data_IF_406762877391
#
_entry.id   IF_406762877391
#
_cell.length_a   1.000
_cell.length_b   1.000
_cell.length_c   1.000
_cell.angle_alpha   90.00
_cell.angle_beta   90.00
_cell.angle_gamma   90.00
#
_symmetry.space_group_name_H-M   'P 1'
#
loop_
_entity.id
_entity.type
_entity.pdbx_description
1 polymer ?
#
# COMPACT_ATOMS: atom_id res chain seq x y z
N UNK A 1 17.22 -41.67 -4.07
CA UNK A 1 16.46 -40.36 -2.97
C UNK A 1 15.23 -39.70 -4.21
N UNK A 2 14.02 -40.29 -3.50
CA UNK A 2 12.36 -40.00 -4.05
C UNK A 2 11.89 -39.05 -3.42
N UNK A 3 11.75 -37.92 -4.27
CA UNK A 3 11.59 -36.84 -4.09
C UNK A 3 9.98 -37.12 -3.70
N UNK A 4 9.49 -36.92 -2.32
CA UNK A 4 7.66 -36.99 -1.97
C UNK A 4 7.34 -35.85 -2.44
N UNK A 5 6.42 -35.57 -3.18
CA UNK A 5 5.72 -33.91 -3.39
C UNK A 5 4.57 -34.58 -3.15
N UNK A 6 5.01 -33.88 -1.20
CA UNK A 6 3.48 -34.19 -0.75
C UNK A 6 2.99 -32.41 -1.25
N UNK A 7 2.01 -32.99 -2.32
CA UNK A 7 1.20 -31.41 -2.32
C UNK A 7 0.28 -30.61 -0.99
N UNK A 8 1.07 -29.80 -0.97
CA UNK A 8 0.23 -28.69 -0.14
C UNK A 8 -1.31 -28.49 -0.23
N UNK A 9 -1.99 -28.69 -0.45
CA UNK A 9 -3.34 -28.14 -0.52
C UNK A 9 -3.40 -26.83 0.15
N UNK A 10 -2.94 -25.82 -0.38
CA UNK A 10 -3.15 -24.62 0.24
C UNK A 10 -4.99 -24.40 0.43
N UNK A 11 -5.67 -24.81 1.34
CA UNK A 11 -6.61 -23.84 1.33
C UNK A 11 -6.29 -22.42 2.01
N UNK A 12 -6.86 -22.06 0.89
CA UNK A 12 -6.79 -20.51 0.24
C UNK A 12 -7.62 -20.16 1.52
N UNK A 13 -7.70 -19.51 2.58
CA UNK A 13 -7.88 -18.92 3.68
C UNK A 13 -9.47 -18.53 3.09
N UNK A 14 -10.50 -18.98 2.91
CA UNK A 14 -11.63 -18.29 2.63
C UNK A 14 -11.47 -17.29 3.84
N UNK A 15 -11.40 -16.33 3.97
CA UNK A 15 -11.78 -15.45 5.15
C UNK A 15 -13.67 -15.96 5.20
N UNK A 16 -14.02 -16.16 6.57
CA UNK A 16 -15.52 -16.23 7.11
C UNK A 16 -16.31 -16.00 5.54
N UNK A 17 -16.88 -17.18 4.73
CA UNK A 17 -17.51 -16.62 3.77
C UNK A 17 -18.68 -15.32 3.77
N UNK A 18 -19.07 -14.83 3.04
CA UNK A 18 -20.06 -13.54 2.86
C UNK A 18 -21.01 -14.44 3.55
N UNK A 19 -21.41 -15.50 3.57
CA UNK A 19 -22.82 -16.11 3.75
C UNK A 19 -22.92 -16.03 5.43
N UNK A 20 -21.83 -16.22 6.33
CA UNK A 20 -22.19 -16.08 7.50
C UNK A 20 -22.19 -15.01 8.01
N UNK A 21 -21.97 -13.41 7.53
CA UNK A 21 -21.86 -12.20 7.45
C UNK A 21 -23.55 -11.86 6.99
N UNK A 22 -24.06 -12.39 5.65
CA UNK A 22 -25.49 -11.83 5.57
C UNK A 22 -26.43 -12.66 6.98
N UNK A 23 -26.00 -13.78 7.48
CA UNK A 23 -26.76 -14.49 8.07
C UNK A 23 -27.13 -14.04 9.57
N UNK A 24 -25.84 -13.41 9.60
CA UNK A 24 -25.91 -12.42 10.98
C UNK A 24 -26.00 -11.20 10.79
N UNK A 25 -26.14 -10.25 9.64
CA UNK A 25 -26.85 -9.79 9.15
C UNK A 25 -28.13 -9.10 9.22
N UNK A 26 -28.81 -10.49 8.61
CA UNK A 26 -30.29 -10.07 8.29
C UNK A 26 -30.49 -10.71 10.33
N UNK A 27 -30.06 -11.57 10.80
CA UNK A 27 -30.75 -11.62 12.48
C UNK A 27 -30.82 -10.51 12.93
N UNK A 28 -29.65 -9.94 12.72
CA UNK A 28 -29.64 -8.38 13.72
C UNK A 28 -30.67 -7.49 13.19
N UNK A 29 -30.67 -7.34 11.89
CA UNK A 29 -31.84 -6.58 10.90
C UNK A 29 -33.03 -6.66 11.51
N UNK A 30 -33.89 -7.98 11.41
CA UNK A 30 -34.89 -8.54 12.25
C UNK A 30 -35.07 -8.09 13.73
N UNK A 31 -33.95 -8.25 14.55
CA UNK A 31 -33.83 -7.72 16.13
C UNK A 31 -34.56 -6.43 15.92
N UNK A 32 -34.20 -5.39 15.22
CA UNK A 32 -34.59 -4.09 15.55
C UNK A 32 -36.09 -3.52 14.53
N UNK A 33 -36.49 -4.83 13.83
CA UNK A 33 -37.94 -4.32 12.85
C UNK A 33 -38.47 -4.67 14.24
N UNK A 34 -38.34 -4.82 15.11
CA UNK A 34 -39.72 -5.28 15.94
C UNK A 34 -40.78 -6.47 15.77
N UNK A 35 -41.03 -6.22 14.20
CA UNK A 35 -42.19 -7.47 13.76
C UNK A 35 -41.97 -7.84 12.42
N UNK A 36 -41.64 -8.88 11.92
CA UNK A 36 -41.29 -9.32 11.30
C UNK A 36 -42.19 -9.70 9.78
N UNK A 37 -43.37 -10.82 10.62
CA UNK A 37 -44.86 -10.89 10.07
C UNK A 37 -45.53 -10.25 9.42
N UNK A 38 -45.29 -8.86 9.77
CA UNK A 38 -45.94 -7.59 9.30
C UNK A 38 -45.24 -6.69 8.16
N UNK A 39 -43.74 -6.50 8.71
CA UNK A 39 -42.96 -5.69 7.60
C UNK A 39 -43.53 -5.71 6.68
N UNK A 40 -43.36 -4.70 5.85
CA UNK A 40 -43.22 -4.85 4.41
C UNK A 40 -41.83 -5.12 3.67
N UNK A 41 -41.84 -5.19 2.64
CA UNK A 41 -40.67 -6.06 2.01
C UNK A 41 -39.33 -5.18 1.56
N UNK A 42 -39.67 -3.88 1.60
CA UNK A 42 -38.93 -2.66 1.88
C UNK A 42 -38.06 -2.16 2.69
N UNK A 43 -38.88 -2.68 4.18
CA UNK A 43 -38.66 -2.61 5.83
C UNK A 43 -37.75 -3.78 5.85
N UNK A 44 -38.15 -4.76 5.42
CA UNK A 44 -37.26 -6.17 5.59
C UNK A 44 -35.78 -5.86 5.23
N UNK A 45 -35.84 -5.49 3.43
CA UNK A 45 -34.67 -5.38 3.09
C UNK A 45 -33.85 -4.24 3.49
N UNK A 46 -34.42 -3.10 3.80
CA UNK A 46 -33.69 -2.30 4.85
C UNK A 46 -33.00 -2.30 6.10
N UNK A 47 -33.69 -3.23 6.70
CA UNK A 47 -33.45 -4.02 7.63
C UNK A 47 -32.16 -5.02 8.04
N UNK A 48 -32.17 -5.77 6.18
CA UNK A 48 -31.21 -6.87 6.21
C UNK A 48 -30.00 -5.75 6.01
N UNK A 49 -30.09 -4.94 5.14
CA UNK A 49 -28.83 -4.32 4.38
C UNK A 49 -28.56 -3.70 5.58
N UNK A 50 -28.47 -3.29 6.89
CA UNK A 50 -28.31 -2.21 7.77
C UNK A 50 -27.56 -3.26 8.99
N UNK A 51 -27.68 -4.22 9.13
CA UNK A 51 -27.75 -5.39 9.93
C UNK A 51 -26.47 -5.78 8.83
N UNK A 52 -26.29 -5.93 7.52
CA UNK A 52 -25.16 -6.50 7.40
C UNK A 52 -24.17 -5.69 7.34
N UNK A 53 -24.35 -4.35 7.20
CA UNK A 53 -23.61 -3.34 7.51
C UNK A 53 -22.97 -3.09 8.71
N UNK A 54 -24.03 -3.63 10.14
CA UNK A 54 -23.28 -3.53 11.55
C UNK A 54 -22.20 -4.70 11.48
N UNK A 55 -23.18 -5.79 10.99
CA UNK A 55 -22.10 -6.90 11.62
C UNK A 55 -20.84 -6.92 10.73
N UNK A 56 -21.04 -6.44 9.63
CA UNK A 56 -19.57 -6.40 8.95
C UNK A 56 -18.29 -5.27 9.89
N UNK A 57 -19.05 -4.14 9.86
CA UNK A 57 -18.24 -3.07 10.32
C UNK A 57 -17.72 -3.75 11.93
N UNK A 58 -18.21 -4.73 12.78
CA UNK A 58 -18.16 -5.33 14.13
C UNK A 58 -17.17 -6.40 13.80
N UNK A 59 -17.13 -7.43 12.76
CA UNK A 59 -15.97 -7.81 12.06
C UNK A 59 -14.87 -7.56 11.88
N UNK A 60 -14.67 -6.50 11.06
CA UNK A 60 -13.63 -6.10 10.64
C UNK A 60 -12.99 -5.09 12.22
N UNK A 61 -13.45 -4.56 13.04
CA UNK A 61 -13.25 -3.87 14.56
C UNK A 61 -12.87 -4.88 15.56
N UNK A 62 -13.36 -6.00 15.29
CA UNK A 62 -12.33 -7.09 16.09
C UNK A 62 -11.20 -7.99 15.57
N UNK A 63 -11.47 -8.11 14.02
CA UNK A 63 -10.30 -8.49 13.21
C UNK A 63 -8.71 -7.06 13.68
N UNK A 64 -9.28 -6.02 13.63
CA UNK A 64 -8.51 -4.96 13.52
C UNK A 64 -7.63 -4.83 14.91
N UNK A 65 -8.74 -4.92 15.85
CA UNK A 65 -8.17 -5.14 17.61
C UNK A 65 -6.99 -6.07 17.47
N UNK A 66 -7.91 -7.75 17.10
CA UNK A 66 -6.83 -8.72 17.04
C UNK A 66 -5.18 -8.55 16.43
N UNK A 67 -5.34 -7.92 15.02
CA UNK A 67 -4.29 -7.51 14.68
C UNK A 67 -3.28 -6.60 15.22
N UNK A 68 -4.01 -5.79 16.04
CA UNK A 68 -3.22 -4.22 16.78
C UNK A 68 -2.65 -5.31 18.16
N UNK A 69 -3.37 -6.24 18.87
CA UNK A 69 -2.81 -6.99 19.71
C UNK A 69 -1.51 -7.82 19.39
N UNK A 70 -1.96 -8.48 18.09
CA UNK A 70 -1.22 -9.29 17.78
C UNK A 70 0.69 -8.48 17.63
N UNK A 71 0.23 -7.48 16.75
CA UNK A 71 1.49 -6.43 16.52
C UNK A 71 2.64 -6.41 18.11
N UNK A 72 1.54 -5.67 18.82
CA UNK A 72 1.70 -5.47 20.25
C UNK A 72 2.28 -6.52 21.36
N UNK A 73 2.05 -7.29 20.99
CA UNK A 73 2.90 -9.03 21.44
C UNK A 73 3.93 -9.34 21.08
N UNK A 74 4.72 -8.42 19.85
CA UNK A 74 5.53 -8.55 19.23
C UNK A 74 6.34 -9.88 18.72
N UNK A 75 5.23 -10.59 17.54
CA UNK A 75 5.24 -11.76 17.13
C UNK A 75 6.56 -12.41 17.29
N UNK A 76 7.59 -11.70 16.72
CA UNK A 76 8.92 -11.78 16.53
C UNK A 76 9.72 -11.37 17.60
N UNK A 77 10.42 -11.23 18.74
CA UNK A 77 11.37 -10.93 19.69
C UNK A 77 12.41 -10.69 19.20
N UNK A 78 12.78 -9.09 19.56
CA UNK A 78 14.32 -9.08 18.77
C UNK A 78 15.40 -9.62 19.62
N UNK A 79 15.47 -10.74 20.09
CA UNK A 79 16.59 -12.12 20.49
C UNK A 79 16.50 -12.69 19.56
N UNK A 80 15.12 -13.13 18.60
CA UNK A 80 15.06 -13.93 17.44
C UNK A 80 16.30 -14.19 16.23
N UNK A 81 17.38 -15.00 16.48
CA UNK A 81 18.23 -15.09 15.57
C UNK A 81 17.76 -15.66 14.08
N UNK A 82 17.67 -14.44 13.17
CA UNK A 82 17.13 -15.01 12.01
C UNK A 82 18.40 -15.91 10.95
N UNK A 83 19.49 -15.65 11.09
CA UNK A 83 20.72 -16.17 10.57
C UNK A 83 20.66 -18.24 11.31
N UNK A 84 20.05 -18.36 11.95
CA UNK A 84 20.00 -20.07 12.64
C UNK A 84 18.30 -20.01 12.02
N UNK A 85 18.48 -21.15 11.01
CA UNK A 85 17.21 -21.56 10.10
C UNK A 85 16.50 -22.31 11.06
N UNK A 86 17.50 -23.28 12.10
CA UNK A 86 17.05 -24.19 12.92
C UNK A 86 16.09 -23.48 13.99
N UNK A 87 16.30 -22.64 14.49
CA UNK A 87 15.25 -21.86 15.65
C UNK A 87 14.32 -21.51 14.95
N UNK A 88 14.89 -20.84 13.83
CA UNK A 88 13.46 -20.05 13.63
C UNK A 88 12.00 -21.13 12.94
N UNK A 89 12.57 -21.97 12.83
CA UNK A 89 11.57 -23.30 12.24
C UNK A 89 10.75 -23.67 13.59
N UNK A 90 11.34 -23.94 14.85
CA UNK A 90 10.86 -24.42 16.24
C UNK A 90 10.30 -22.83 16.44
N UNK A 91 10.50 -21.81 15.71
CA UNK A 91 9.60 -20.37 16.58
C UNK A 91 8.52 -20.22 15.87
N UNK A 92 8.19 -20.48 14.42
CA UNK A 92 7.50 -20.58 13.00
C UNK A 92 5.93 -21.58 13.69
N UNK A 93 6.64 -22.23 14.21
CA UNK A 93 5.76 -23.56 15.04
C UNK A 93 4.58 -23.08 16.25
N UNK A 94 5.45 -22.26 17.02
CA UNK A 94 4.60 -21.82 18.29
C UNK A 94 3.69 -20.63 17.78
N UNK A 95 4.18 -19.48 17.00
CA UNK A 95 3.18 -18.21 15.91
C UNK A 95 2.00 -18.62 15.96
N UNK A 96 1.16 -18.00 16.80
CA UNK A 96 -0.58 -17.70 16.60
C UNK A 96 -1.31 -17.78 15.33
N UNK A 97 -2.18 -18.19 14.95
CA UNK A 97 -3.04 -18.01 14.14
C UNK A 97 -3.80 -16.82 14.16
N UNK A 98 -2.65 -15.90 13.15
CA UNK A 98 -3.72 -14.87 12.56
C UNK A 98 -3.06 -13.79 11.21
N UNK A 99 -3.53 -12.87 10.86
CA UNK A 99 -2.84 -12.80 9.43
C UNK A 99 -1.75 -12.04 9.43
N UNK A 100 -1.21 -11.23 10.28
CA UNK A 100 -0.16 -10.69 10.98
C UNK A 100 0.99 -12.55 10.74
N UNK A 101 0.58 -13.19 11.66
CA UNK A 101 1.08 -14.38 11.68
C UNK A 101 1.67 -15.42 11.13
N UNK A 102 0.59 -15.14 9.80
CA UNK A 102 0.46 -15.54 8.54
C UNK A 102 1.51 -15.17 7.95
N UNK A 103 1.62 -13.98 7.33
CA UNK A 103 2.09 -13.20 6.76
C UNK A 103 3.76 -13.52 7.38
N UNK A 104 3.87 -13.37 8.59
CA UNK A 104 5.70 -13.48 8.84
C UNK A 104 6.04 -14.87 8.91
N UNK A 105 4.74 -16.09 9.19
CA UNK A 105 5.08 -17.39 8.99
C UNK A 105 5.25 -17.65 7.49
N UNK A 106 4.57 -17.13 6.30
CA UNK A 106 5.07 -17.49 4.68
C UNK A 106 6.44 -16.25 4.95
N UNK A 107 6.80 -15.77 5.06
CA UNK A 107 8.04 -14.96 4.35
C UNK A 107 9.45 -15.64 5.33
N UNK A 108 8.94 -16.43 6.78
CA UNK A 108 9.83 -16.96 7.15
C UNK A 108 9.86 -18.82 6.79
N UNK A 109 8.82 -19.47 6.29
CA UNK A 109 9.09 -20.50 5.57
C UNK A 109 9.93 -20.29 4.33
N UNK A 110 9.48 -19.25 3.23
CA UNK A 110 10.53 -18.78 2.42
C UNK A 110 12.24 -18.89 2.80
N UNK A 111 12.08 -18.00 4.02
CA UNK A 111 13.56 -17.94 4.03
C UNK A 111 14.11 -19.31 4.33
N UNK A 112 13.17 -19.89 5.44
CA UNK A 112 14.61 -20.95 5.97
C UNK A 112 14.37 -22.29 4.75
N UNK A 113 13.48 -22.19 3.97
CA UNK A 113 13.27 -22.97 2.59
C UNK A 113 14.93 -22.00 1.67
N UNK A 114 15.50 -21.59 2.47
CA UNK A 114 16.72 -21.60 1.56
C UNK A 114 16.42 -20.43 0.45
N UNK A 115 15.69 -19.60 0.26
CA UNK A 115 15.45 -18.66 -0.89
C UNK A 115 16.18 -17.31 -0.59
N UNK A 116 16.95 -16.60 -1.76
CA UNK A 116 17.46 -15.54 -1.47
C UNK A 116 16.91 -14.11 -0.96
N UNK A 117 17.66 -13.21 -0.47
CA UNK A 117 16.88 -12.39 0.50
C UNK A 117 15.66 -11.69 -0.06
N UNK A 118 16.23 -11.07 -1.89
CA UNK A 118 15.56 -10.55 -2.68
C UNK A 118 14.15 -10.96 -2.72
N UNK A 119 14.07 -12.29 -3.40
CA UNK A 119 12.42 -13.06 -3.49
C UNK A 119 11.99 -12.95 -1.79
N UNK A 120 12.40 -13.05 -0.55
CA UNK A 120 11.70 -12.67 0.96
C UNK A 120 11.30 -11.14 0.56
N UNK A 121 12.09 -10.43 0.23
CA UNK A 121 11.66 -9.06 0.17
C UNK A 121 10.40 -8.90 -1.08
N UNK A 122 10.47 -9.56 -2.52
CA UNK A 122 9.31 -9.66 -3.25
C UNK A 122 8.58 -10.01 -2.84
N UNK A 123 8.42 -10.79 -1.82
CA UNK A 123 6.95 -11.87 -1.03
C UNK A 123 6.02 -10.71 -0.26
N UNK A 124 7.23 -9.80 0.67
CA UNK A 124 7.17 -9.36 1.46
C UNK A 124 5.94 -8.08 0.47
N UNK A 125 6.39 -7.58 -0.24
CA UNK A 125 6.28 -6.48 -1.04
C UNK A 125 4.99 -7.03 -1.38
N UNK A 126 4.86 -7.93 -2.44
CA UNK A 126 3.50 -8.69 -3.02
C UNK A 126 2.14 -9.09 -1.49
N UNK A 127 3.16 -9.21 -0.90
CA UNK A 127 2.10 -9.96 0.55
C UNK A 127 1.22 -8.31 1.08
N UNK A 128 2.00 -7.17 0.96
CA UNK A 128 1.59 -5.59 1.52
C UNK A 128 0.26 -5.48 -0.10
N UNK A 129 0.78 -5.94 -1.14
CA UNK A 129 -0.05 -5.26 -2.30
C UNK A 129 -1.33 -6.19 -2.34
N UNK A 130 -1.15 -7.43 -1.87
CA UNK A 130 -2.59 -8.64 -1.59
C UNK A 130 -3.64 -7.60 -0.47
N UNK A 131 -2.74 -7.20 0.56
CA UNK A 131 -3.55 -7.34 1.72
C UNK A 131 -4.27 -5.47 1.38
N UNK A 132 -3.55 -4.30 0.80
CA UNK A 132 -4.32 -3.75 0.39
C UNK A 132 -5.62 -3.58 -0.96
N UNK A 133 -5.54 -4.69 -1.41
CA UNK A 133 -6.60 -4.71 -2.53
C UNK A 133 -7.82 -5.61 -2.29
N UNK A 134 -7.76 -6.13 -1.21
CA UNK A 134 -9.12 -7.06 0.06
C UNK A 134 -9.63 -6.03 0.41
N UNK A 135 -8.28 -4.70 1.12
CA UNK A 135 -9.47 -3.86 1.70
C UNK A 135 -10.35 -2.88 0.70
N UNK A 136 -9.47 -2.45 -0.87
CA UNK A 136 -10.69 -1.73 -1.36
C UNK A 136 -11.34 -2.40 -1.90
N UNK A 137 -11.87 -3.96 -1.70
CA UNK A 137 -12.97 -4.60 -2.66
C UNK A 137 -13.94 -4.79 -1.39
N UNK A 138 -13.70 -4.24 -0.56
CA UNK A 138 -14.60 -5.07 1.23
C UNK A 138 -14.82 -3.10 1.08
N UNK A 139 -14.48 -2.07 1.08
CA UNK A 139 -14.90 -1.32 0.73
C UNK A 139 -16.01 -0.57 -0.06
N UNK A 140 -15.60 -1.14 -1.07
CA UNK A 140 -16.53 -1.07 -2.50
C UNK A 140 -18.00 -1.82 -2.05
N UNK A 141 -17.88 -3.01 -1.71
CA UNK A 141 -19.00 -3.87 -1.49
C UNK A 141 -19.58 -3.23 -0.17
N UNK A 142 -19.33 -2.15 1.09
CA UNK A 142 -19.83 -1.64 1.76
C UNK A 142 -20.67 -0.69 1.81
N UNK A 143 -19.67 -0.11 0.68
CA UNK A 143 -20.25 1.12 -0.15
C UNK A 143 -21.56 1.23 -0.89
N UNK A 144 -21.32 0.46 -1.42
CA UNK A 144 -23.04 -0.62 -2.17
C UNK A 144 -24.13 -0.65 -1.22
N UNK A 145 -23.44 -1.30 -0.39
CA UNK A 145 -24.52 -1.56 0.59
C UNK A 145 -25.42 -0.46 1.18
N UNK A 146 -24.63 0.77 1.75
CA UNK A 146 -24.93 1.95 1.82
C UNK A 146 -25.48 2.68 1.17
N UNK A 147 -25.16 2.85 -0.27
CA UNK A 147 -26.03 3.30 -1.14
C UNK A 147 -26.91 2.69 -1.15
N UNK A 148 -27.38 1.37 -0.92
CA UNK A 148 -28.65 0.54 -1.58
C UNK A 148 -29.33 1.38 -0.24
N UNK A 149 -29.33 1.00 1.16
CA UNK A 149 -29.79 1.30 2.51
C UNK A 149 -30.40 2.73 2.11
N UNK A 150 -29.62 3.87 1.37
CA UNK A 150 -30.01 5.02 1.66
C UNK A 150 -31.63 5.20 0.34
N UNK A 151 -30.93 4.66 -0.81
CA UNK A 151 -32.49 4.44 -1.69
C UNK A 151 -33.35 3.82 -1.48
N UNK A 152 -33.54 2.93 -0.82
CA UNK A 152 -34.62 2.09 0.57
C UNK A 152 -34.75 2.88 1.30
N UNK A 153 -34.66 3.51 2.71
CA UNK A 153 -34.67 4.60 3.05
C UNK A 153 -34.57 5.85 3.43
N UNK A 154 -34.15 6.60 2.47
CA UNK A 154 -33.58 8.13 2.36
C UNK A 154 -32.45 8.39 3.36
N UNK A 155 -32.03 9.40 3.33
CA UNK A 155 -30.67 9.49 3.91
C UNK A 155 -30.86 10.01 5.08
N UNK A 156 -30.94 9.04 6.27
CA UNK A 156 -30.86 9.32 7.44
C UNK A 156 -29.38 9.81 8.12
N UNK A 157 -29.60 10.22 9.14
CA UNK A 157 -28.49 10.47 10.12
C UNK A 157 -27.75 9.31 10.23
N UNK A 158 -28.32 7.79 10.36
CA UNK A 158 -27.95 6.76 10.58
C UNK A 158 -26.61 6.12 9.54
N UNK A 159 -27.16 6.97 8.15
CA UNK A 159 -26.44 6.69 7.17
C UNK A 159 -25.18 7.43 7.12
N UNK A 160 -25.00 8.62 7.05
CA UNK A 160 -24.06 9.39 7.29
C UNK A 160 -23.15 9.12 8.53
N UNK A 161 -23.49 8.52 9.86
CA UNK A 161 -22.50 7.92 10.75
C UNK A 161 -22.19 6.57 10.33
N UNK A 162 -23.09 5.87 9.72
CA UNK A 162 -22.05 4.48 8.73
C UNK A 162 -20.99 4.98 8.31
N UNK A 163 -20.76 5.95 6.84
CA UNK A 163 -20.26 6.24 6.22
C UNK A 163 -19.44 6.74 6.58
N UNK A 164 -19.44 7.50 7.76
CA UNK A 164 -18.00 7.98 9.10
C UNK A 164 -17.38 7.13 9.89
N UNK A 165 -18.07 6.31 10.06
CA UNK A 165 -17.59 5.25 11.06
C UNK A 165 -16.41 4.44 10.14
N UNK A 166 -17.12 3.76 8.91
CA UNK A 166 -16.73 3.31 7.41
C UNK A 166 -14.94 3.51 7.25
N UNK A 167 -15.46 5.09 7.35
CA UNK A 167 -14.53 5.76 6.78
C UNK A 167 -13.50 6.09 7.64
N UNK A 168 -13.58 5.91 9.05
CA UNK A 168 -12.94 5.41 10.28
C UNK A 168 -12.07 4.30 10.08
N UNK A 169 -12.71 2.97 9.58
CA UNK A 169 -12.18 2.13 9.76
C UNK A 169 -11.15 1.71 8.56
N UNK A 170 -11.28 2.32 7.71
CA UNK A 170 -10.79 2.00 6.17
C UNK A 170 -9.34 2.75 7.06
N UNK A 171 -9.49 3.97 7.49
CA UNK A 171 -8.23 4.91 7.82
C UNK A 171 -7.25 4.24 8.91
N UNK A 172 -8.12 3.44 9.89
CA UNK A 172 -7.36 2.43 10.72
C UNK A 172 -6.57 1.45 10.24
N UNK A 173 -7.26 0.78 9.54
CA UNK A 173 -7.15 -0.18 8.84
C UNK A 173 -5.62 0.06 8.08
N UNK A 174 -5.74 1.35 6.74
CA UNK A 174 -4.44 2.13 6.34
C UNK A 174 -3.55 1.80 7.41
N UNK A 175 -3.52 2.82 8.26
CA UNK A 175 -2.40 3.09 9.64
C UNK A 175 -1.75 1.64 10.05
N UNK A 176 -2.87 0.64 10.51
CA UNK A 176 -2.44 -0.61 10.81
C UNK A 176 -1.67 -1.20 9.89
N UNK A 177 -2.09 -1.51 8.65
CA UNK A 177 -1.11 -2.12 7.81
C UNK A 177 0.45 -1.78 7.10
N UNK A 178 0.23 -0.23 7.11
CA UNK A 178 1.35 0.55 7.36
C UNK A 178 1.88 0.27 8.66
N UNK A 179 1.80 -0.17 10.02
CA UNK A 179 2.60 -0.36 11.21
C UNK A 179 3.03 -1.80 10.49
N UNK A 180 2.08 -2.88 9.98
CA UNK A 180 3.06 -4.39 9.78
C UNK A 180 3.58 -4.01 9.07
N UNK A 181 3.55 -2.78 8.24
CA UNK A 181 4.85 -3.15 6.88
C UNK A 181 6.01 -2.33 7.50
N UNK A 182 6.17 -2.13 8.47
CA UNK A 182 7.52 -1.06 8.83
C UNK A 182 7.73 -2.28 10.08
N UNK A 183 6.80 -3.03 10.52
CA UNK A 183 7.03 -3.85 11.52
C UNK A 183 8.05 -5.30 10.69
N UNK A 184 7.50 -5.51 9.56
CA UNK A 184 8.07 -6.68 8.89
C UNK A 184 9.59 -6.16 8.51
N UNK A 185 9.87 -5.08 7.86
CA UNK A 185 11.13 -4.60 7.48
C UNK A 185 11.79 -3.65 8.74
N UNK A 186 11.48 -3.67 9.36
CA UNK A 186 12.55 -3.69 10.56
C UNK A 186 12.84 -4.58 11.41
N UNK A 187 12.14 -5.49 11.79
CA UNK A 187 11.89 -7.10 11.88
C UNK A 187 13.00 -8.33 11.50
N UNK A 188 11.95 -8.28 10.27
CA UNK A 188 12.42 -9.65 9.84
C UNK A 188 13.70 -8.74 8.25
N UNK A 189 12.80 -8.09 7.59
CA UNK A 189 13.88 -7.72 6.53
C UNK A 189 15.26 -7.37 6.69
N UNK A 190 15.40 -6.44 7.61
CA UNK A 190 16.57 -5.96 8.02
C UNK A 190 17.51 -6.25 9.05
N UNK A 191 17.03 -7.77 9.44
CA UNK A 191 18.00 -8.67 9.74
C UNK A 191 18.31 -9.73 9.37
N UNK A 192 17.82 -9.84 7.92
CA UNK A 192 18.01 -11.05 6.80
C UNK A 192 19.25 -10.62 6.87
N UNK A 193 20.16 -11.98 6.45
CA UNK A 193 22.37 -11.60 6.45
C UNK A 193 21.79 -11.14 4.96
N UNK A 194 22.41 -10.03 5.03
CA UNK A 194 22.73 -9.23 3.61
C UNK A 194 23.87 -9.81 2.95
N UNK A 195 23.25 -10.20 1.88
CA UNK A 195 23.89 -10.94 1.26
C UNK A 195 24.66 -10.11 0.31
N UNK A 196 25.51 -10.24 0.06
CA UNK A 196 26.32 -9.21 -1.22
C UNK A 196 25.79 -9.52 -2.33
N UNK A 197 24.98 -8.59 -3.37
CA UNK A 197 24.66 -9.34 -4.70
C UNK A 197 25.21 -10.34 -5.44
N UNK A 198 25.04 -11.37 -5.68
CA UNK A 198 25.83 -12.04 -6.91
C UNK A 198 26.65 -12.67 -6.17
N UNK A 199 27.27 -12.85 -4.68
CA UNK A 199 27.86 -13.71 -4.02
C UNK A 199 26.66 -14.51 -3.10
N UNK A 200 27.32 -16.17 -2.82
CA UNK A 200 26.54 -16.88 -1.96
C UNK A 200 26.79 -16.46 -1.25
N UNK A 201 28.03 -15.45 -0.41
CA UNK A 201 29.06 -15.45 0.36
C UNK A 201 28.34 -14.06 1.49
N UNK A 202 28.26 -14.75 2.44
CA UNK A 202 27.81 -13.41 4.04
C UNK A 202 28.87 -12.78 4.07
N UNK A 203 28.56 -11.67 4.71
CA UNK A 203 29.70 -10.42 5.01
C UNK A 203 30.07 -11.06 6.27
N UNK A 204 30.54 -11.90 6.62
CA UNK A 204 31.53 -12.80 7.55
C UNK A 204 32.02 -13.87 6.70
N UNK A 205 31.89 -14.13 5.85
CA UNK A 205 32.51 -15.25 5.17
C UNK A 205 33.13 -14.16 4.47
N UNK A 206 33.12 -13.24 3.32
CA UNK A 206 34.02 -11.96 2.96
C UNK A 206 34.93 -11.46 4.04
N UNK A 207 34.10 -11.12 4.89
CA UNK A 207 35.05 -10.66 5.95
C UNK A 207 36.13 -11.82 6.30
N UNK A 208 35.94 -13.25 6.70
CA UNK A 208 37.09 -14.04 6.99
C UNK A 208 37.69 -14.53 5.82
N UNK A 209 37.66 -14.46 4.44
CA UNK A 209 38.32 -14.67 3.62
C UNK A 209 39.19 -13.18 3.05
N UNK A 210 38.40 -12.33 3.59
CA UNK A 210 39.58 -11.11 3.21
C UNK A 210 40.43 -10.93 4.54
N UNK A 211 40.05 -11.18 5.75
CA UNK A 211 41.26 -11.64 6.72
C UNK A 211 42.21 -12.86 6.25
N UNK A 212 41.75 -13.72 6.05
CA UNK A 212 42.50 -14.34 5.89
C UNK A 212 43.73 -14.20 4.51
N UNK A 213 42.81 -13.32 3.60
CA UNK A 213 43.76 -13.02 2.40
C UNK A 213 44.88 -11.76 2.76
N UNK A 214 44.23 -10.92 3.54
CA UNK A 214 44.87 -10.13 4.33
C UNK A 214 46.12 -10.83 5.31
N UNK A 215 46.05 -11.48 6.03
CA UNK A 215 47.04 -12.19 6.76
C UNK A 215 47.64 -13.00 6.28
N UNK A 216 47.77 -13.99 4.83
CA UNK A 216 48.52 -14.23 4.09
C UNK A 216 49.62 -13.63 2.87
N UNK A 217 48.82 -12.55 2.97
CA UNK A 217 49.49 -10.84 2.22
C UNK A 217 50.71 -10.42 3.10
N UNK A 218 50.25 -10.12 4.73
CA UNK A 218 51.37 -9.55 5.53
C UNK A 218 51.99 -10.82 5.91
N UNK A 219 52.03 -11.74 6.01
CA UNK A 219 52.84 -13.27 6.45
C UNK A 219 53.81 -13.31 5.10
N UNK A 220 53.12 -12.98 3.97
CA UNK A 220 53.91 -13.03 2.80
C UNK A 220 55.20 -11.59 2.25
N UNK A 221 55.01 -10.30 2.96
CA UNK A 221 55.60 -9.91 2.77
C UNK A 221 56.06 -8.81 3.89
N UNK A 222 56.39 -9.72 5.52
CA UNK A 222 57.40 -9.16 6.01
C UNK A 222 58.92 -9.13 5.81
N UNK A 223 59.63 -8.75 5.26
CA UNK A 223 61.02 -8.95 4.78
C UNK A 223 62.13 -8.38 5.89
N UNK A 224 63.22 -8.83 6.30
CA UNK A 224 64.07 -8.17 6.99
C UNK A 224 63.81 -6.88 7.40
N UNK A 225 64.29 -6.12 8.17
CA UNK A 225 64.35 -4.51 8.34
C UNK A 225 65.11 -3.56 7.33
N UNK A 226 66.52 -4.57 6.60
CA UNK A 226 66.24 -3.55 5.51
C UNK A 226 65.51 -3.19 4.06
N UNK A 227 64.74 -4.05 3.92
CA UNK A 227 63.76 -4.16 2.61
C UNK A 227 62.53 -3.32 3.11
N UNK A 228 62.36 -3.10 4.39
CA UNK A 228 61.00 -2.77 4.52
C UNK A 228 60.47 -1.39 4.12
N UNK A 229 61.15 -0.57 4.13
CA UNK A 229 60.83 0.70 3.58
C UNK A 229 60.12 0.48 1.74
N UNK A 230 60.71 -0.32 1.39
CA UNK A 230 60.52 -0.20 -0.54
C UNK A 230 59.28 -1.63 -0.28
N UNK A 231 59.45 -2.81 0.44
CA UNK A 231 58.06 -3.18 0.53
C UNK A 231 56.98 -2.65 0.88
N UNK A 232 57.34 -2.16 1.97
CA UNK A 232 55.74 -0.89 2.54
C UNK A 232 55.18 0.03 1.52
N UNK A 233 56.15 0.55 0.62
CA UNK A 233 56.04 1.21 -0.57
C UNK A 233 55.18 0.45 -1.44
N UNK A 234 55.93 0.19 -1.34
CA UNK A 234 55.11 -1.10 -2.90
C UNK A 234 53.46 -1.42 -2.23
N UNK A 235 53.81 -2.09 -1.16
CA UNK A 235 52.36 -2.28 -0.52
C UNK A 235 51.15 -1.43 -0.24
N UNK A 236 51.91 -0.14 -0.13
CA UNK A 236 50.79 0.58 -0.14
C UNK A 236 50.54 1.29 -0.89
N UNK A 237 51.00 1.19 -2.70
CA UNK A 237 50.91 1.61 -3.61
C UNK A 237 50.02 0.26 -4.57
N UNK A 238 50.38 -0.63 -4.06
CA UNK A 238 49.39 -1.90 -4.58
C UNK A 238 47.81 -1.75 -4.14
N UNK A 239 47.85 -1.48 -2.62
CA UNK A 239 46.71 -1.62 -1.65
C UNK A 239 45.95 0.02 -2.29
N UNK A 240 46.55 0.95 -2.39
CA UNK A 240 45.75 2.12 -3.28
C UNK A 240 45.23 1.97 -4.82
N UNK A 241 46.11 1.15 -5.64
CA UNK A 241 45.60 0.55 -6.88
C UNK A 241 44.15 -0.20 -6.24
N UNK A 242 44.37 -1.32 -5.17
CA UNK A 242 43.32 -2.09 -5.16
C UNK A 242 42.55 -1.24 -4.92
N UNK A 243 42.18 -0.08 -3.50
CA UNK A 243 41.19 0.20 -3.23
C UNK A 243 40.51 2.05 -4.14
N UNK A 244 41.23 1.80 -5.01
CA UNK A 244 40.38 3.36 -6.03
C UNK A 244 39.94 2.05 -7.16
N UNK A 245 40.59 0.83 -7.66
CA UNK A 245 39.29 0.00 -8.15
C UNK A 245 38.31 0.05 -7.71
N UNK A 246 38.29 -0.56 -6.17
CA UNK A 246 37.04 -0.87 -5.73
C UNK A 246 36.22 0.02 -5.44
N UNK A 247 36.73 1.38 -5.27
CA UNK A 247 36.19 2.59 -4.98
C UNK A 247 35.10 2.53 -5.96
N UNK A 248 35.96 2.88 -7.50
CA UNK A 248 35.46 2.88 -8.50
C UNK A 248 34.07 2.39 -8.92
N UNK A 249 34.22 0.74 -8.93
CA UNK A 249 33.75 -0.39 -8.85
C UNK A 249 32.04 -0.30 -8.04
N UNK A 250 32.58 0.52 -6.26
CA UNK A 250 30.88 0.30 -5.56
C UNK A 250 30.86 1.89 -6.23
N UNK A 251 31.45 2.70 -6.65
CA UNK A 251 30.88 3.93 -7.14
C UNK A 251 30.06 3.87 -8.82
N UNK A 252 30.05 2.98 -9.77
CA UNK A 252 29.92 2.79 -10.74
C UNK A 252 28.72 1.96 -10.11
N UNK A 253 28.64 1.09 -9.39
CA UNK A 253 27.58 -0.06 -8.80
C UNK A 253 26.37 0.96 -8.44
N UNK A 254 26.69 1.55 -7.61
CA UNK A 254 25.61 2.53 -6.87
C UNK A 254 24.71 3.56 -7.84
N UNK A 255 25.88 4.47 -8.91
CA UNK A 255 24.80 4.83 -10.27
C UNK A 255 24.10 3.85 -11.32
N UNK A 256 25.04 2.61 -11.12
CA UNK A 256 23.63 2.03 -11.58
C UNK A 256 22.41 1.67 -11.01
N UNK A 257 22.59 1.08 -9.77
CA UNK A 257 21.64 0.53 -8.98
C UNK A 257 20.24 1.93 -9.09
N UNK A 258 20.79 3.29 -8.65
CA UNK A 258 20.47 4.48 -9.00
C UNK A 258 19.78 4.60 -10.30
N UNK A 259 19.78 4.51 -11.11
CA UNK A 259 19.61 4.44 -12.59
C UNK A 259 18.54 3.15 -12.50
N UNK A 260 18.77 2.18 -11.95
CA UNK A 260 17.22 1.22 -12.13
C UNK A 260 16.21 1.65 -11.44
N UNK A 261 16.63 1.96 -9.70
CA UNK A 261 15.30 2.68 -9.21
C UNK A 261 14.71 3.85 -9.62
N UNK A 262 15.12 4.70 -10.66
CA UNK A 262 14.80 5.91 -10.58
C UNK A 262 13.64 5.67 -12.14
N UNK A 263 14.27 4.62 -12.93
CA UNK A 263 13.61 4.02 -13.84
C UNK A 263 12.76 3.23 -13.43
N UNK A 264 12.40 2.62 -12.47
CA UNK A 264 11.44 1.53 -11.96
C UNK A 264 10.19 2.56 -11.76
N UNK A 265 11.05 3.21 -10.60
CA UNK A 265 9.84 4.60 -10.33
C UNK A 265 9.09 5.64 -11.35
N UNK A 266 9.66 5.76 -12.79
CA UNK A 266 9.32 6.52 -13.78
C UNK A 266 8.10 5.73 -14.55
N UNK A 267 8.59 4.07 -14.79
CA UNK A 267 7.92 3.37 -15.19
C UNK A 267 6.58 3.13 -14.50
N UNK A 268 6.64 3.15 -12.97
CA UNK A 268 5.32 2.92 -11.62
C UNK A 268 4.85 4.00 -12.23
N UNK A 269 5.45 5.36 -12.20
CA UNK A 269 4.14 6.38 -12.13
C UNK A 269 3.75 6.49 -13.37
N UNK A 270 3.87 5.83 -14.89
CA UNK A 270 3.41 5.97 -16.34
C UNK A 270 2.57 5.09 -15.89
N UNK A 271 2.51 3.69 -15.56
CA UNK A 271 1.69 2.65 -15.31
C UNK A 271 0.55 2.97 -14.42
N UNK A 272 1.01 3.92 -13.73
CA UNK A 272 -0.26 4.31 -12.43
C UNK A 272 -1.15 5.26 -13.52
N UNK A 273 -0.19 6.63 -14.01
CA UNK A 273 -0.98 7.42 -15.08
C UNK A 273 -1.67 7.07 -16.03
N UNK A 274 -1.44 5.88 -16.66
CA UNK A 274 -2.22 4.74 -17.54
C UNK A 274 -3.56 4.27 -16.60
N UNK A 275 -3.30 3.71 -15.79
CA UNK A 275 -4.76 3.08 -15.26
C UNK A 275 -5.54 3.87 -14.71
N UNK A 276 -4.68 5.32 -13.72
CA UNK A 276 -6.19 6.37 -13.57
C UNK A 276 -7.05 6.98 -14.96
N UNK A 277 -6.25 6.82 -16.09
CA UNK A 277 -6.75 7.21 -17.35
C UNK A 277 -7.62 5.82 -18.15
N UNK A 278 -7.32 5.51 -17.50
CA UNK A 278 -8.68 3.77 -18.12
C UNK A 278 -9.63 4.29 -17.10
N UNK A 279 -9.33 4.16 -16.25
CA UNK A 279 -10.57 4.44 -14.75
C UNK A 279 -11.20 5.81 -15.32
N UNK A 280 -10.57 6.69 -15.64
CA UNK A 280 -10.92 7.90 -16.34
C UNK A 280 -12.49 7.56 -17.21
N UNK A 281 -11.77 7.30 -18.20
CA UNK A 281 -12.72 6.66 -19.49
C UNK A 281 -13.56 5.56 -18.90
N UNK A 282 -13.81 4.56 -18.45
CA UNK A 282 -14.47 3.36 -17.76
C UNK A 282 -16.06 4.71 -16.50
N UNK A 283 -15.42 5.48 -15.81
CA UNK A 283 -15.93 6.47 -14.90
C UNK A 283 -16.60 7.34 -15.93
N UNK A 284 -16.00 7.88 -17.27
CA UNK A 284 -16.94 8.51 -18.34
C UNK A 284 -18.22 7.73 -18.54
N UNK A 285 -17.76 6.20 -19.30
CA UNK A 285 -18.42 5.46 -19.59
C UNK A 285 -19.82 5.17 -18.85
N UNK A 286 -19.63 4.72 -17.93
CA UNK A 286 -20.81 4.80 -17.02
C UNK A 286 -20.92 5.70 -16.80
N UNK A 287 -21.23 6.83 -16.31
CA UNK A 287 -21.84 8.19 -16.02
C UNK A 287 -22.88 8.11 -17.17
N UNK A 288 -21.90 8.18 -18.81
CA UNK A 288 -22.90 8.25 -19.90
C UNK A 288 -23.94 7.40 -20.06
N UNK A 289 -23.53 6.10 -19.48
CA UNK A 289 -24.82 4.47 -19.66
C UNK A 289 -25.58 5.00 -18.70
N UNK A 290 -25.31 5.51 -17.44
CA UNK A 290 -26.07 6.09 -16.36
C UNK A 290 -27.15 7.01 -16.95
N UNK A 291 -26.58 7.81 -17.64
CA UNK A 291 -27.73 9.43 -17.68
C UNK A 291 -28.74 9.04 -18.98
N UNK A 292 -28.27 8.26 -19.77
CA UNK A 292 -28.64 7.42 -21.21
C UNK A 292 -29.73 6.79 -20.83
N UNK A 293 -29.49 5.58 -19.61
CA UNK A 293 -30.16 4.64 -19.05
C UNK A 293 -31.29 5.17 -18.26
N UNK A 294 -31.02 6.25 -17.48
CA UNK A 294 -31.93 6.84 -16.27
C UNK A 294 -32.63 7.78 -17.52
N UNK A 295 -32.30 8.62 -18.16
CA UNK A 295 -33.21 9.28 -19.16
C UNK A 295 -34.66 8.35 -19.91
N UNK A 296 -33.96 6.94 -20.26
CA UNK A 296 -34.79 6.26 -21.46
C UNK A 296 -35.68 5.83 -20.00
N UNK A 297 -35.87 5.29 -18.98
CA UNK A 297 -36.09 4.58 -17.82
C UNK A 297 -37.13 5.84 -17.66
N UNK A 298 -36.77 6.95 -17.21
CA UNK A 298 -37.76 7.90 -17.22
C UNK A 298 -38.93 8.24 -17.87
N UNK A 299 -38.32 8.25 -19.09
CA UNK A 299 -39.49 8.12 -20.61
C UNK A 299 -40.61 7.03 -20.61
N UNK A 300 -39.66 5.81 -20.49
CA UNK A 300 -40.63 4.60 -20.13
C UNK A 300 -41.62 4.62 -19.10
N UNK A 301 -41.11 5.16 -17.92
CA UNK A 301 -41.92 5.00 -16.64
C UNK A 301 -43.15 6.50 -16.77
N UNK A 302 -42.90 7.59 -17.76
CA UNK A 302 -43.75 8.32 -17.98
C UNK A 302 -44.80 7.88 -19.13
N UNK A 303 -44.09 7.37 -20.02
CA UNK A 303 -45.03 6.55 -21.09
C UNK A 303 -45.90 5.88 -20.51
N UNK A 304 -45.73 4.98 -19.75
CA UNK A 304 -46.17 3.67 -18.65
C UNK A 304 -47.44 4.52 -18.29
N UNK A 305 -47.09 5.94 -17.14
CA UNK A 305 -47.87 6.19 -16.31
C UNK A 305 -48.47 7.01 -17.34
N UNK A 306 -48.70 7.55 -17.75
CA UNK A 306 -49.89 8.09 -19.34
C UNK A 306 -50.65 7.17 -19.95
N UNK A 307 -50.20 6.13 -20.15
CA UNK A 307 -50.86 4.90 -20.87
C UNK A 307 -51.86 4.45 -19.95
N UNK A 308 -51.64 4.38 -18.33
CA UNK A 308 -52.15 3.98 -17.43
C UNK A 308 -53.10 4.60 -16.83
N UNK A 309 -52.77 5.85 -17.17
CA UNK A 309 -53.82 6.90 -16.69
C UNK A 309 -55.18 7.03 -17.65
N UNK A 310 -54.91 6.52 -18.96
CA UNK A 310 -55.81 6.59 -20.39
C UNK A 310 -56.67 5.52 -20.69
N UNK A 311 -55.75 4.74 -19.66
CA UNK A 311 -56.54 3.36 -19.34
C UNK A 311 -57.54 3.34 -18.56
N UNK A 312 -57.41 3.72 -17.42
CA UNK A 312 -58.42 3.99 -16.07
C UNK A 312 -59.36 4.59 -16.41
N UNK A 313 -59.06 5.91 -17.44
CA UNK A 313 -59.98 7.08 -18.11
C UNK A 313 -60.97 6.51 -18.94
N UNK A 314 -60.43 5.51 -19.93
CA UNK A 314 -61.40 4.81 -20.81
C UNK A 314 -62.48 3.71 -19.96
N UNK A 315 -61.93 3.01 -19.31
CA UNK A 315 -62.70 1.96 -17.85
C UNK A 315 -63.98 2.63 -17.24
N UNK A 316 -63.26 3.86 -16.41
CA UNK A 316 -64.11 4.85 -16.22
C UNK A 316 -65.20 5.57 -16.95
N UNK A 317 -64.94 5.81 -17.78
CA UNK A 317 -66.03 6.56 -19.41
C UNK A 317 -66.84 5.23 -19.56
N UNK A 318 -66.67 4.32 -19.39
CA UNK A 318 -67.35 3.02 -19.89
C UNK A 318 -68.18 2.55 -18.82
N UNK A 319 -67.67 2.17 -17.82
CA UNK A 319 -68.65 2.26 -16.71
C UNK A 319 -69.65 3.49 -15.94
N UNK A 320 -69.08 4.38 -16.43
CA UNK A 320 -70.01 5.54 -15.90
C UNK A 320 -71.03 5.72 -17.12
N UNK A 321 -71.05 5.28 -18.36
CA UNK A 321 -71.93 5.37 -19.90
C UNK A 321 -72.74 3.79 -19.28
N UNK A 322 -72.62 2.63 -18.64
CA UNK A 322 -73.65 1.79 -17.84
C UNK A 322 -74.00 1.87 -17.14
N UNK A 323 -73.37 2.41 -15.71
CA UNK A 323 -74.49 3.42 -14.67
C UNK A 323 -75.31 3.89 -14.70
N UNK A 324 -75.37 5.09 -15.63
CA UNK A 324 -76.16 5.53 -16.27
C UNK A 324 -77.48 5.32 -16.42
N UNK A 325 -77.47 4.01 -16.83
CA UNK A 325 -78.74 3.10 -17.68
C UNK A 325 -79.48 2.41 -16.57
N UNK A 326 -78.95 2.13 -15.11
CA UNK A 326 -80.24 1.33 -14.13
C UNK A 326 -80.05 2.20 -13.18
N UNK A 327 -79.27 3.15 -12.44
CA UNK A 327 -79.56 4.15 -11.53
C UNK A 327 -79.54 5.58 -11.28
N UNK A 328 -80.13 6.66 -11.61
CA UNK A 328 -79.91 7.52 -11.90
C UNK A 328 -78.76 8.60 -10.52
N UNK A 329 -78.98 8.30 -9.45
CA UNK A 329 -78.46 9.35 -8.13
C UNK A 329 -76.96 7.83 -7.89
N UNK A 330 -77.51 7.35 -7.72
CA UNK A 330 -75.95 6.44 -7.46
C UNK A 330 -74.93 6.67 -8.15
N UNK A 331 -75.53 6.11 -9.38
CA UNK A 331 -74.12 6.79 -10.63
C UNK A 331 -73.32 8.01 -10.35
N UNK A 332 -74.10 9.10 -10.40
CA UNK A 332 -73.55 10.29 -10.24
C UNK A 332 -72.75 10.79 -9.00
N UNK A 333 -73.13 9.76 -7.63
CA UNK A 333 -72.41 9.77 -6.74
C UNK A 333 -71.21 9.18 -6.92
N UNK A 334 -70.84 8.18 -7.48
CA UNK A 334 -69.76 7.10 -7.85
C UNK A 334 -68.73 7.87 -8.99
N UNK A 335 -69.35 8.02 -9.90
CA UNK A 335 -68.61 9.34 -11.06
C UNK A 335 -67.69 10.40 -10.64
N UNK A 336 -69.02 10.98 -9.61
CA UNK A 336 -67.86 12.45 -9.01
C UNK A 336 -66.49 11.71 -8.04
N UNK A 337 -67.16 10.44 -6.93
CA UNK A 337 -65.74 9.99 -6.32
C UNK A 337 -64.95 9.36 -7.36
N UNK A 338 -65.04 8.61 -8.46
CA UNK A 338 -63.78 8.24 -9.73
C UNK A 338 -63.28 9.92 -10.11
N UNK A 339 -63.85 10.13 -10.32
CA UNK A 339 -63.45 11.89 -10.85
C UNK A 339 -62.27 12.46 -10.19
N UNK A 340 -62.48 12.56 -8.81
CA UNK A 340 -62.06 12.91 -7.76
C UNK A 340 -60.78 11.81 -7.54
N UNK A 341 -60.74 10.70 -7.86
CA UNK A 341 -59.80 9.69 -7.25
C UNK A 341 -58.72 9.79 -8.42
N UNK A 342 -59.44 9.80 -10.03
CA UNK A 342 -58.27 10.14 -10.98
C UNK A 342 -57.89 11.74 -10.89
N UNK A 343 -58.27 12.66 -10.68
CA UNK A 343 -58.12 14.05 -10.55
C UNK A 343 -56.40 13.40 -9.51
N UNK A 344 -56.82 13.07 -8.18
CA UNK A 344 -56.07 13.07 -7.13
C UNK A 344 -54.87 11.92 -7.62
N UNK A 345 -55.14 10.91 -8.48
CA UNK A 345 -54.00 10.16 -8.75
C UNK A 345 -52.89 10.98 -10.05
N UNK A 346 -53.45 11.66 -10.79
CA UNK A 346 -53.05 12.61 -12.01
C UNK A 346 -52.24 13.60 -11.24
N UNK A 347 -52.83 14.00 -10.41
CA UNK A 347 -51.76 14.90 -9.60
C UNK A 347 -50.54 14.83 -8.65
N UNK A 348 -51.10 13.48 -7.92
CA UNK A 348 -50.10 12.61 -7.48
C UNK A 348 -48.76 11.76 -7.96
N UNK A 349 -48.96 11.92 -9.09
CA UNK A 349 -48.27 11.01 -10.56
C UNK A 349 -47.59 12.49 -10.75
N UNK A 350 -47.83 13.23 -10.83
CA UNK A 350 -47.05 14.40 -11.75
C UNK A 350 -46.43 15.08 -10.91
N UNK A 351 -46.73 15.32 -9.23
CA UNK A 351 -45.81 15.84 -8.53
C UNK A 351 -44.54 14.59 -8.09
N UNK A 352 -44.67 13.07 -8.39
CA UNK A 352 -43.82 12.02 -8.02
C UNK A 352 -42.94 12.26 -9.56
N UNK A 353 -43.75 12.00 -10.05
CA UNK A 353 -42.37 12.56 -11.51
C UNK A 353 -41.16 13.37 -11.69
N UNK A 354 -42.03 14.50 -11.45
CA UNK A 354 -41.12 15.98 -10.94
C UNK A 354 -40.19 15.85 -9.89
N UNK A 355 -40.01 15.29 -8.48
CA UNK A 355 -39.87 14.70 -7.33
C UNK A 355 -38.64 14.08 -7.63
N UNK A 356 -38.71 12.96 -8.75
CA UNK A 356 -37.82 11.93 -8.98
C UNK A 356 -36.99 12.33 -10.56
N UNK A 357 -37.36 13.20 -11.34
CA UNK A 357 -36.73 14.04 -12.14
C UNK A 357 -35.76 15.39 -11.43
N UNK A 358 -35.64 15.69 -10.27
CA UNK A 358 -35.22 16.54 -9.83
C UNK A 358 -34.31 15.89 -8.83
N UNK A 359 -34.27 15.05 -8.22
CA UNK A 359 -33.39 14.23 -7.62
C UNK A 359 -32.02 13.59 -8.19
N UNK A 360 -32.98 12.93 -9.75
CA UNK A 360 -31.88 12.41 -10.65
C UNK A 360 -31.20 13.21 -11.13
N UNK A 361 -31.66 14.99 -11.22
CA UNK A 361 -31.17 16.00 -11.79
C UNK A 361 -29.87 16.29 -10.92
N UNK A 362 -30.26 16.61 -9.70
CA UNK A 362 -29.25 16.63 -8.28
C UNK A 362 -28.07 15.49 -8.38
N UNK A 363 -28.32 14.19 -8.62
CA UNK A 363 -27.56 13.25 -8.64
C UNK A 363 -26.64 13.49 -10.01
N UNK A 364 -27.14 13.42 -11.58
CA UNK A 364 -26.14 13.66 -11.93
C UNK A 364 -25.35 14.91 -12.09
N UNK A 365 -25.93 15.99 -11.67
CA UNK A 365 -25.11 17.32 -11.46
C UNK A 365 -23.86 17.10 -10.21
N UNK A 366 -24.16 15.90 -9.60
CA UNK A 366 -23.35 15.65 -7.74
C UNK A 366 -21.96 14.81 -8.50
N UNK A 367 -22.42 14.24 -9.57
CA UNK A 367 -21.90 12.51 -10.55
C UNK A 367 -20.49 14.07 -11.27
N UNK A 368 -21.24 15.10 -12.44
CA UNK A 368 -20.34 15.59 -12.64
C UNK A 368 -19.40 16.58 -11.94
N UNK A 369 -19.98 17.35 -11.00
CA UNK A 369 -18.64 17.44 -9.91
C UNK A 369 -17.86 17.08 -9.63
N UNK A 370 -17.71 15.82 -9.22
CA UNK A 370 -17.35 14.81 -8.46
C UNK A 370 -15.80 14.24 -9.73
N UNK A 371 -16.35 14.55 -10.97
CA UNK A 371 -16.02 13.78 -12.06
C UNK A 371 -14.74 14.93 -12.27
N UNK A 372 -15.05 16.31 -12.50
CA UNK A 372 -14.40 17.82 -12.74
C UNK A 372 -13.21 17.80 -11.39
N UNK A 373 -13.79 17.30 -9.97
CA UNK A 373 -12.91 17.55 -9.10
C UNK A 373 -11.31 16.23 -9.58
N UNK A 374 -12.00 14.88 -10.00
CA UNK A 374 -11.05 14.32 -9.76
C UNK A 374 -10.18 14.16 -11.24
N UNK A 375 -10.53 14.78 -12.55
CA UNK A 375 -9.90 15.51 -13.14
C UNK A 375 -8.57 16.53 -12.73
N UNK A 376 -9.13 17.53 -11.64
CA UNK A 376 -8.28 18.04 -11.30
C UNK A 376 -7.06 17.71 -10.93
N UNK A 377 -7.40 16.46 -10.10
CA UNK A 377 -6.35 15.92 -9.35
C UNK A 377 -5.50 15.21 -10.14
N UNK A 378 -5.91 14.59 -11.54
CA UNK A 378 -5.43 14.15 -12.59
C UNK A 378 -4.78 15.08 -13.36
N UNK A 379 -4.96 16.26 -13.66
CA UNK A 379 -3.71 17.17 -13.84
C UNK A 379 -2.93 17.72 -12.75
N UNK A 380 -3.12 17.49 -11.38
CA UNK A 380 -1.70 18.18 -10.17
C UNK A 380 -0.85 16.56 -10.28
N UNK A 381 -1.71 15.40 -10.74
CA UNK A 381 -0.78 14.22 -10.30
C UNK A 381 0.21 14.34 -12.09
N UNK A 382 -0.26 14.80 -12.87
CA UNK A 382 0.54 15.15 -14.20
C UNK A 382 1.50 15.98 -14.08
N UNK A 383 1.45 17.02 -13.48
CA UNK A 383 1.83 18.18 -12.65
C UNK A 383 3.17 17.80 -11.99
N UNK A 384 3.03 16.37 -11.00
CA UNK A 384 3.80 16.16 -10.40
C UNK A 384 4.48 15.26 -10.71
N UNK A 385 4.09 14.79 -11.74
CA UNK A 385 4.95 13.70 -12.62
C UNK A 385 6.20 14.52 -13.70
N UNK A 386 5.84 15.59 -13.81
CA UNK A 386 6.59 16.68 -14.11
C UNK A 386 7.91 17.08 -13.75
N UNK A 387 7.43 17.40 -12.12
CA UNK A 387 8.42 17.90 -11.83
C UNK A 387 9.08 17.24 -11.28
N UNK A 388 8.87 15.81 -11.56
CA UNK A 388 9.58 14.57 -11.06
C UNK A 388 10.99 14.79 -12.16
N UNK A 389 10.59 14.88 -13.13
CA UNK A 389 11.14 14.37 -14.49
C UNK A 389 12.24 15.56 -14.49
N UNK A 390 11.89 16.85 -14.04
CA UNK A 390 12.75 18.15 -13.83
C UNK A 390 13.64 18.03 -12.98
N UNK A 391 13.28 17.38 -11.22
CA UNK A 391 14.52 17.17 -10.47
C UNK A 391 15.76 15.73 -10.97
N UNK A 392 14.95 15.19 -11.84
CA UNK A 392 15.88 14.16 -12.74
C UNK A 392 17.00 14.45 -13.53
N UNK A 393 16.34 15.91 -13.91
CA UNK A 393 17.71 16.62 -15.05
C UNK A 393 18.31 17.19 -14.34
N UNK A 394 17.73 17.77 -13.27
CA UNK A 394 18.83 18.39 -11.88
C UNK A 394 19.76 16.90 -11.76
N UNK A 395 19.43 15.91 -11.00
CA UNK A 395 19.74 15.19 -10.76
C UNK A 395 21.04 14.89 -11.81
N UNK A 396 21.00 14.43 -12.87
CA UNK A 396 21.70 14.34 -14.28
C UNK A 396 22.58 15.40 -14.39
N UNK A 397 22.12 16.74 -14.27
CA UNK A 397 23.31 17.87 -14.38
C UNK A 397 24.08 17.87 -13.41
N UNK A 398 24.11 17.89 -11.86
CA UNK A 398 24.37 17.43 -10.69
C UNK A 398 25.68 16.35 -10.63
N UNK A 399 24.93 15.51 -11.16
CA UNK A 399 26.20 14.17 -11.42
C UNK A 399 27.24 14.88 -12.28
N UNK A 400 26.90 15.51 -13.66
CA UNK A 400 27.68 15.67 -14.63
C UNK A 400 28.88 16.48 -14.15
N UNK A 401 28.15 17.61 -13.36
CA UNK A 401 29.00 18.26 -12.53
C UNK A 401 29.73 18.01 -11.47
N UNK A 402 29.49 16.99 -10.98
CA UNK A 402 30.38 15.99 -9.70
C UNK A 402 31.33 15.41 -10.41
N UNK A 403 31.14 14.72 -11.61
CA UNK A 403 32.10 14.01 -12.21
C UNK A 403 32.91 15.21 -13.04
N UNK A 404 32.60 15.95 -13.38
CA UNK A 404 33.57 17.26 -13.99
C UNK A 404 34.75 17.68 -12.61
N UNK A 405 33.95 18.16 -11.69
CA UNK A 405 34.85 18.58 -10.38
C UNK A 405 35.59 17.49 -10.03
N UNK A 406 35.19 16.27 -10.24
CA UNK A 406 35.76 14.89 -9.74
C UNK A 406 37.50 14.77 -10.94
N UNK A 407 37.04 14.83 -12.09
CA UNK A 407 37.72 15.38 -13.24
C UNK A 407 38.67 16.94 -13.26
N UNK A 408 38.19 17.14 -12.24
CA UNK A 408 39.17 19.23 -12.29
C UNK A 408 40.65 19.07 -12.19
N UNK A 409 41.51 19.52 -13.15
CA UNK A 409 43.44 19.03 -12.69
C UNK A 409 43.34 20.20 -11.18
N UNK A 410 42.24 21.02 -11.11
CA UNK A 410 42.59 21.65 -9.87
C UNK A 410 42.43 20.46 -8.29
N UNK A 411 40.90 20.08 -8.60
CA UNK A 411 40.88 18.90 -7.09
C UNK A 411 41.68 17.53 -7.05
N UNK A 412 42.46 17.45 -8.49
CA UNK A 412 43.79 16.42 -8.16
C UNK A 412 44.84 17.02 -7.61
N UNK A 413 45.00 18.59 -8.12
CA UNK A 413 46.58 18.65 -7.63
C UNK A 413 46.27 19.41 -6.35
N UNK A 414 44.60 19.07 -5.69
CA UNK A 414 44.51 19.43 -4.16
C UNK A 414 44.82 17.81 -3.73
N UNK A 415 44.56 16.96 -3.94
CA UNK A 415 44.87 15.57 -3.63
C UNK A 415 45.67 15.72 -3.38
N UNK A 416 46.93 15.88 -5.03
CA UNK A 416 48.17 15.44 -4.44
C UNK A 416 49.01 16.71 -3.61
N UNK A 417 48.86 17.75 -3.27
CA UNK A 417 49.27 18.46 -2.80
C UNK A 417 48.90 17.64 -0.73
N UNK A 418 47.71 17.20 -0.67
CA UNK A 418 47.22 16.65 0.40
C UNK A 418 48.17 15.62 0.53
N UNK A 419 48.32 14.61 -0.15
CA UNK A 419 49.04 13.53 -0.11
C UNK A 419 50.63 13.64 -0.02
N UNK A 420 51.43 14.61 -0.23
CA UNK A 420 52.66 15.39 -0.65
C UNK A 420 52.64 15.61 1.18
N UNK A 421 51.59 16.54 2.26
CA UNK A 421 51.59 16.98 3.19
C UNK A 421 51.59 16.09 4.46
N UNK A 422 50.86 14.89 3.94
CA UNK A 422 51.01 13.39 4.68
C UNK A 422 52.19 12.87 4.76
N UNK A 423 53.22 13.20 3.34
CA UNK A 423 54.19 12.44 3.21
C UNK A 423 55.55 12.99 4.37
N UNK A 424 55.25 14.39 3.95
CA UNK A 424 55.94 15.45 4.75
C UNK A 424 55.82 15.35 6.32
N UNK A 425 54.16 14.82 7.44
CA UNK A 425 54.51 14.52 8.64
C UNK A 425 54.52 13.81 9.13
N UNK A 426 54.81 12.41 8.08
CA UNK A 426 55.03 10.99 8.49
C UNK A 426 56.77 10.90 8.09
N UNK A 427 57.34 12.11 7.62
CA UNK A 427 58.73 11.85 7.67
C UNK A 427 59.18 13.06 8.71
N UNK A 428 58.24 13.94 9.28
CA UNK A 428 58.28 14.39 10.14
C UNK A 428 58.05 13.28 12.04
N UNK A 429 57.16 12.72 11.75
CA UNK A 429 56.75 11.37 12.93
C UNK A 429 58.03 11.07 12.64
N UNK A 430 58.92 10.05 11.58
CA UNK A 430 59.73 9.43 11.64
C UNK A 430 61.12 10.03 12.05
N UNK A 431 61.59 11.45 12.33
CA UNK A 431 62.64 11.99 12.74
C UNK A 431 62.32 12.56 14.11
N UNK A 432 60.93 12.60 14.41
CA UNK A 432 60.62 12.59 15.93
C UNK A 432 60.61 11.53 17.11
N UNK A 433 60.42 10.49 16.11
CA UNK A 433 60.59 8.63 16.42
C UNK A 433 61.83 8.48 16.62
N UNK A 434 63.14 8.71 15.97
CA UNK A 434 63.98 8.23 16.14
C UNK A 434 64.49 9.08 17.35
N UNK A 435 64.88 7.01 17.99
CA UNK A 435 65.51 7.23 19.78
C UNK A 435 66.65 8.64 19.77
N UNK A 436 66.13 9.53 20.63
CA UNK A 436 67.68 10.64 20.88
C UNK A 436 68.29 10.08 21.93
N UNK A 437 69.53 9.23 21.63
CA UNK A 437 70.52 8.97 22.70
C UNK A 437 70.96 10.03 23.31
N UNK A 438 70.04 9.89 24.59
CA UNK A 438 70.66 10.91 25.97
C UNK A 438 72.10 10.33 26.61
N UNK A 439 72.71 10.68 26.15
CA UNK A 439 74.16 10.44 26.67
C UNK A 439 74.11 10.93 28.33
N UNK A 440 73.69 10.53 28.98
CA UNK A 440 74.26 11.10 30.63
C UNK A 440 75.99 10.89 30.34
N UNK A 441 76.14 11.83 30.67
CA UNK A 441 77.75 12.08 30.66
C UNK A 441 77.97 12.47 31.99
N UNK A 442 77.93 11.55 32.84
CA UNK A 442 78.10 11.55 34.30
C UNK A 442 79.55 12.01 34.55
N UNK A 443 79.77 13.27 34.78
CA UNK A 443 81.03 14.39 35.29
C UNK A 443 81.37 14.12 36.84
N UNK A 444 82.78 13.08 36.81
CA UNK A 444 82.71 12.68 37.94
C UNK A 444 83.59 13.39 39.16
N UNK A 445 83.12 14.48 39.13
CA UNK A 445 83.83 15.73 39.98
C UNK A 445 82.99 15.15 41.15
N UNK A 446 81.63 14.70 41.66
CA UNK A 446 80.81 14.44 42.76
C UNK A 446 81.13 13.14 43.65
N UNK A 447 81.59 12.10 43.20
CA UNK A 447 82.41 10.75 43.87
C UNK A 447 83.00 10.97 44.65
N UNK A 448 84.02 12.06 44.74
CA UNK A 448 84.76 12.43 45.71
C UNK A 448 84.52 12.83 46.92
N UNK A 449 83.38 13.38 47.28
CA UNK A 449 82.94 14.15 48.66
C UNK A 449 81.74 13.24 49.57
N UNK A 450 81.65 11.67 49.33
CA UNK A 450 80.88 11.30 50.13
C UNK A 450 81.78 9.35 50.48
#
# INVERSE_FOLDING_TARGET
MTTNSSGVHSHSGSGPGLMPVLVIGALIGMLFTGDILTADLSALALAFCWGSVISFLSLQWIDLTGQSLSLIANPLPLDTELADRGSLHERMARLARGPIHHRLRNLLSTWVQGWDPRTVIDLASYQSSRARRTIVSEVVFMFILVVVANVLGGLDRIAIAAIAVLGLTLAARQALNGGIDAYVESHVLARLPANLPHTSMTAAELAAALGGSIENSFKKYIPQPADMTQAIRHGIEEANLQFTGQIKTLHDALLQNQTVIVQTWANAAKTTTHELRDVEKALATVVSDLTGGLHTNAEKMQHIMTHHTQEIQKVFAEVGSQLKHNNVDGAAQLQTALKTHVDLFSQNNGAWAKQLQSVLGEHVSTLDTATKALVGQLDQIASLSKNIEQVLHVQEAVDSAVRDVATTEEFRKTLETLRKHIEESDNLLREVTKPRTIRLVETEEEILQS
#
